data_IF_833502090512
#
_entry.id   IF_833502090512
#
_cell.length_a   1.000
_cell.length_b   1.000
_cell.length_c   1.000
_cell.angle_alpha   90.00
_cell.angle_beta   90.00
_cell.angle_gamma   90.00
#
_symmetry.space_group_name_H-M   'P 1'
#
loop_
_entity.id
_entity.type
_entity.pdbx_description
1 polymer ?
#
# COMPACT_ATOMS: atom_id res chain seq x y z
N UNK A 1 1.39 14.60 5.29
CA UNK A 1 0.78 14.04 3.75
C UNK A 1 -0.88 13.29 3.91
N UNK A 2 -0.73 12.84 5.06
CA UNK A 2 -2.28 11.55 5.07
C UNK A 2 -3.33 13.03 5.63
N UNK A 3 -3.07 14.16 6.53
CA UNK A 3 -3.84 14.95 6.68
C UNK A 3 -4.28 16.27 5.73
N UNK A 4 -3.53 16.51 4.87
CA UNK A 4 -3.31 17.06 3.33
C UNK A 4 -4.14 16.80 2.49
N UNK A 5 -3.87 14.85 1.93
CA UNK A 5 -3.99 14.59 1.13
C UNK A 5 -6.03 14.61 1.44
N UNK A 6 -6.62 14.26 2.78
CA UNK A 6 -7.88 14.16 3.21
C UNK A 6 -8.31 15.84 3.23
N UNK A 7 -7.99 16.22 3.48
CA UNK A 7 -8.32 18.34 3.38
C UNK A 7 -8.75 19.08 1.71
N UNK A 8 -7.55 18.29 1.06
CA UNK A 8 -7.49 18.19 -0.16
C UNK A 8 -8.77 17.79 -0.68
N UNK A 9 -9.26 16.42 -0.59
CA UNK A 9 -10.67 15.65 -1.20
C UNK A 9 -11.62 16.70 -0.75
N UNK A 10 -11.78 16.77 0.61
CA UNK A 10 -12.88 17.69 1.40
C UNK A 10 -13.16 18.82 0.48
N UNK A 11 -11.95 19.99 0.32
CA UNK A 11 -11.85 21.23 -0.23
C UNK A 11 -12.72 20.95 -1.55
N UNK A 12 -11.84 20.28 -2.50
CA UNK A 12 -11.50 20.62 -3.75
C UNK A 12 -12.26 19.48 -4.52
N UNK A 13 -12.60 18.14 -3.91
CA UNK A 13 -13.46 17.15 -4.79
C UNK A 13 -12.54 15.90 -5.08
N UNK A 14 -13.45 15.03 -5.86
CA UNK A 14 -13.02 13.57 -6.07
C UNK A 14 -12.20 13.82 -7.19
N UNK A 15 -12.23 14.24 -8.23
CA UNK A 15 -11.49 14.12 -9.64
C UNK A 15 -10.20 14.69 -9.11
N UNK A 16 -9.23 14.16 -9.04
CA UNK A 16 -7.96 14.58 -8.55
C UNK A 16 -6.84 13.03 -8.42
N UNK A 17 -5.95 13.16 -9.88
CA UNK A 17 -5.04 12.42 -9.60
C UNK A 17 -3.21 13.09 -9.11
N UNK A 18 -3.45 13.67 -8.45
CA UNK A 18 -2.03 14.46 -7.94
C UNK A 18 -2.03 13.69 -6.30
N UNK A 19 -2.66 13.24 -6.03
CA UNK A 19 -2.87 12.93 -4.02
C UNK A 19 -1.88 11.55 -4.19
N UNK A 20 -0.81 11.51 -4.44
CA UNK A 20 0.28 10.67 -3.77
C UNK A 20 0.89 11.13 -2.63
N UNK A 21 0.68 9.29 -1.36
CA UNK A 21 1.47 9.65 -0.59
C UNK A 21 2.86 9.21 -0.61
N UNK A 22 3.74 9.75 -1.08
CA UNK A 22 5.54 9.98 -1.42
C UNK A 22 6.54 9.19 -0.02
N UNK A 23 6.57 8.27 0.35
CA UNK A 23 7.85 7.37 1.01
C UNK A 23 9.29 7.06 0.26
N UNK A 24 9.41 7.50 -0.78
CA UNK A 24 10.47 7.68 -1.77
C UNK A 24 11.33 8.55 -1.47
N UNK A 25 12.64 8.98 -1.46
CA UNK A 25 13.17 9.74 -1.99
C UNK A 25 14.39 9.98 -2.62
N UNK A 26 15.00 10.78 -3.46
CA UNK A 26 15.89 10.71 -4.16
C UNK A 26 17.30 10.43 -3.29
N UNK A 27 17.37 10.86 -2.31
CA UNK A 27 18.48 9.85 -1.18
C UNK A 27 18.53 8.48 -1.00
N UNK A 28 17.01 7.84 -1.19
CA UNK A 28 17.03 6.39 -1.03
C UNK A 28 18.05 5.90 -1.84
N UNK A 29 18.55 6.25 -2.58
CA UNK A 29 19.73 5.34 -3.46
C UNK A 29 21.26 5.25 -2.61
N UNK A 30 21.44 6.23 -1.42
CA UNK A 30 22.41 5.91 -0.77
C UNK A 30 22.39 5.33 0.72
N UNK A 31 20.97 5.08 1.05
CA UNK A 31 20.71 4.09 2.37
C UNK A 31 20.86 2.89 2.18
N UNK A 32 21.54 2.10 3.05
CA UNK A 32 21.82 0.58 3.41
C UNK A 32 20.16 -0.24 3.37
N UNK A 33 19.77 0.29 3.97
CA UNK A 33 18.05 -0.22 3.77
C UNK A 33 17.07 1.08 3.52
N UNK A 34 16.75 0.95 2.18
CA UNK A 34 16.23 1.86 2.01
C UNK A 34 14.35 1.36 2.46
N UNK A 35 12.92 2.31 2.46
CA UNK A 35 12.30 1.65 2.72
C UNK A 35 11.52 0.91 1.16
N UNK A 36 10.49 -0.16 1.19
CA UNK A 36 10.31 -0.86 0.90
C UNK A 36 8.92 -0.58 -0.08
N UNK A 37 7.92 0.14 0.91
CA UNK A 37 7.10 0.69 0.20
C UNK A 37 7.56 2.28 -0.29
N UNK A 38 7.33 2.64 -1.44
CA UNK A 38 7.35 4.08 -1.97
C UNK A 38 6.67 4.72 -2.02
N UNK A 39 5.38 4.66 -2.57
CA UNK A 39 3.99 5.53 -2.76
C UNK A 39 3.07 4.67 -2.34
N UNK A 40 1.98 5.17 -2.00
CA UNK A 40 0.51 4.94 -2.07
C UNK A 40 -0.37 6.19 -3.12
N UNK A 41 -0.32 6.39 -4.09
CA UNK A 41 -1.57 6.80 -4.74
C UNK A 41 -3.02 6.85 -4.49
N UNK A 42 -3.89 8.06 -4.94
CA UNK A 42 -5.46 7.97 -3.99
C UNK A 42 -5.99 8.12 -5.25
N UNK A 43 -6.94 7.58 -5.16
CA UNK A 43 -8.19 7.86 -6.41
C UNK A 43 -9.66 7.96 -5.59
N UNK A 44 -10.14 8.73 -5.66
CA UNK A 44 -11.89 8.49 -5.54
C UNK A 44 -12.56 8.78 -6.53
N UNK A 45 -13.38 7.53 -6.83
CA UNK A 45 -14.24 7.02 -7.91
C UNK A 45 -15.02 6.25 -7.33
N UNK A 46 -16.35 7.22 -8.42
CA UNK A 46 -17.59 6.29 -7.80
C UNK A 46 -18.39 6.29 -6.22
N UNK A 47 -17.80 7.00 -6.04
CA UNK A 47 -18.27 7.27 -4.25
C UNK A 47 -17.18 6.24 -3.35
N UNK A 48 -15.86 5.87 -3.97
CA UNK A 48 -15.12 4.58 -3.39
C UNK A 48 -13.75 5.20 -3.31
N UNK A 49 -12.93 5.58 -2.13
CA UNK A 49 -12.01 5.45 -1.82
C UNK A 49 -10.30 4.33 -2.31
N UNK A 50 -10.18 4.44 -3.55
CA UNK A 50 -9.23 3.39 -4.05
C UNK A 50 -7.80 3.63 -3.71
N UNK A 51 -6.80 2.80 -3.08
CA UNK A 51 -5.53 3.13 -3.33
C UNK A 51 -4.83 2.19 -4.44
N UNK A 52 -3.49 2.92 -5.00
CA UNK A 52 -2.79 1.88 -6.16
C UNK A 52 -1.28 2.06 -5.27
N UNK A 53 -0.75 1.02 -4.46
CA UNK A 53 0.57 0.60 -3.91
C UNK A 53 1.50 0.03 -4.48
N UNK A 54 2.53 1.10 -4.23
CA UNK A 54 4.02 0.21 -4.83
C UNK A 54 5.21 -0.16 -3.87
N UNK A 55 5.32 -1.19 -3.78
CA UNK A 55 6.27 -2.01 -3.16
C UNK A 55 8.13 -2.20 -4.11
N UNK A 56 8.71 -1.78 -3.60
CA UNK A 56 9.97 -1.86 -4.59
C UNK A 56 10.42 -3.61 -4.12
N UNK A 57 10.31 -3.57 -3.11
CA UNK A 57 10.51 -5.24 -2.38
C UNK A 57 9.81 -5.56 -1.72
N UNK A 58 9.20 -6.97 -1.61
CA UNK A 58 8.21 -7.08 -0.49
C UNK A 58 8.49 -8.68 -0.45
N UNK A 59 8.72 -8.97 1.25
CA UNK A 59 8.41 -10.15 1.78
C UNK A 59 7.35 -10.64 1.46
N UNK A 60 6.72 -12.17 1.25
CA UNK A 60 5.55 -12.18 0.98
C UNK A 60 5.47 -13.00 2.08
N UNK A 61 5.97 -13.69 3.03
CA UNK A 61 5.79 -14.55 4.25
C UNK A 61 5.25 -13.51 5.73
N UNK A 62 5.82 -12.83 5.58
CA UNK A 62 6.29 -11.88 7.46
C UNK A 62 5.96 -10.18 6.85
N UNK A 63 6.25 -9.94 5.89
CA UNK A 63 6.04 -8.25 5.24
C UNK A 63 4.63 -8.43 4.85
N UNK A 64 4.02 -8.82 3.78
CA UNK A 64 2.71 -9.27 2.86
C UNK A 64 1.59 -8.87 3.80
N UNK A 65 1.35 -10.17 4.58
CA UNK A 65 0.09 -9.61 5.47
C UNK A 65 -0.04 -8.18 6.64
N UNK A 66 1.18 -8.27 7.18
CA UNK A 66 1.30 -7.43 7.86
C UNK A 66 1.36 -5.70 7.76
N UNK A 67 1.82 -5.43 6.60
CA UNK A 67 1.89 -4.32 5.30
C UNK A 67 0.51 -3.95 5.31
N UNK A 68 -0.29 -5.10 4.66
CA UNK A 68 -1.72 -4.72 3.87
C UNK A 68 -2.93 -4.91 4.84
N UNK A 69 -2.63 -5.09 5.90
CA UNK A 69 -3.04 -4.64 7.26
C UNK A 69 -3.43 -3.57 7.87
N UNK A 70 -1.77 -3.16 8.11
CA UNK A 70 -1.80 -1.37 8.06
C UNK A 70 -2.10 -0.91 7.09
N UNK A 71 -1.76 -1.02 5.56
CA UNK A 71 -2.48 0.10 4.76
C UNK A 71 -3.88 -0.10 4.26
N UNK A 72 -4.32 -1.11 4.77
CA UNK A 72 -6.30 -1.22 4.84
C UNK A 72 -6.91 -0.24 6.06
N UNK A 73 -6.18 -0.07 7.09
CA UNK A 73 -6.65 0.38 8.55
C UNK A 73 -6.30 2.05 7.68
N UNK A 74 -5.29 2.09 7.40
CA UNK A 74 -5.12 3.82 6.89
C UNK A 74 -6.10 4.32 5.65
N UNK A 75 -6.20 3.29 4.44
CA UNK A 75 -7.64 3.70 3.86
C UNK A 75 -8.57 3.73 4.38
N UNK A 76 -9.06 3.02 5.20
CA UNK A 76 -10.40 3.13 6.53
C UNK A 76 -10.94 4.53 7.04
N UNK A 77 -9.51 4.87 7.80
CA UNK A 77 -9.49 6.04 8.33
C UNK A 77 -9.81 7.37 7.59
N UNK A 78 -9.23 7.20 5.99
CA UNK A 78 -9.00 8.29 5.26
C UNK A 78 -10.04 8.14 5.04
N UNK A 79 -11.03 7.20 4.18
CA UNK A 79 -12.08 7.13 3.81
C UNK A 79 -13.20 7.78 4.66
N UNK A 80 -13.05 7.31 5.82
CA UNK A 80 -14.31 7.79 6.92
C UNK A 80 -13.97 9.47 6.99
N UNK A 81 -12.62 9.26 7.33
CA UNK A 81 -12.72 11.39 7.30
C UNK A 81 -13.23 12.13 6.09
N UNK A 82 -13.12 11.37 4.58
CA UNK A 82 -13.10 12.01 3.51
C UNK A 82 -14.74 11.97 3.30
N UNK A 83 -15.17 10.80 4.38
CA UNK A 83 -16.83 10.48 4.15
C UNK A 83 -17.18 10.27 3.07
N UNK A 84 -16.50 9.07 2.37
CA UNK A 84 -16.64 8.01 1.37
C UNK A 84 -16.98 6.34 1.87
N UNK A 85 -17.00 5.79 0.64
CA UNK A 85 -16.40 4.13 0.84
C UNK A 85 -15.31 3.58 1.25
N UNK A 86 -15.26 2.37 1.71
CA UNK A 86 -14.00 1.88 1.82
C UNK A 86 -13.83 1.13 -0.19
N UNK A 87 -12.75 1.81 -1.07
CA UNK A 87 -12.43 0.83 -1.90
C UNK A 87 -11.74 -0.31 -2.20
N UNK A 88 -10.95 -0.17 -3.93
CA UNK A 88 -10.00 -1.13 -4.18
C UNK A 88 -8.63 -0.98 -3.52
N UNK A 89 -7.66 -1.94 -2.94
CA UNK A 89 -6.41 -1.67 -2.61
C UNK A 89 -5.25 -2.42 -4.18
N UNK A 90 -5.04 -1.85 -5.09
CA UNK A 90 -4.38 -1.91 -6.37
C UNK A 90 -3.12 -1.87 -5.72
N UNK A 91 -1.70 -3.15 -6.12
CA UNK A 91 -0.97 -3.64 -4.94
C UNK A 91 -0.05 -3.92 -6.18
N UNK A 92 1.29 -3.01 -6.55
CA UNK A 92 2.08 -3.69 -7.66
C UNK A 92 3.49 -3.99 -6.74
N UNK A 93 4.08 -4.99 -6.56
CA UNK A 93 5.53 -5.11 -6.15
C UNK A 93 6.43 -5.37 -7.56
N UNK A 94 7.78 -4.78 -7.44
CA UNK A 94 8.90 -5.16 -8.25
C UNK A 94 10.08 -6.55 -7.73
N UNK A 95 9.62 -6.69 -6.59
CA UNK A 95 10.21 -8.18 -6.15
C UNK A 95 9.55 -8.89 -4.64
N UNK A 96 8.90 -9.15 -5.32
CA UNK A 96 7.97 -10.12 -4.19
C UNK A 96 8.42 -11.72 -4.12
N UNK A 97 9.06 -11.56 -2.99
CA UNK A 97 9.77 -12.50 -2.43
C UNK A 97 9.67 -13.92 -1.40
N UNK A 98 9.94 -14.94 -1.22
CA UNK A 98 9.63 -15.96 -0.20
C UNK A 98 11.11 -16.33 0.28
N UNK A 99 11.53 -16.20 1.42
CA UNK A 99 12.54 -16.65 2.13
C UNK A 99 12.66 -17.73 2.30
N UNK A 100 14.09 -18.71 2.34
CA UNK A 100 14.39 -20.08 1.83
C UNK A 100 13.58 -20.74 3.45
N UNK A 101 13.56 -19.87 4.51
CA UNK A 101 13.45 -20.15 6.02
C UNK A 101 11.91 -20.72 5.99
N UNK A 102 10.91 -19.94 5.02
CA UNK A 102 9.51 -19.99 4.97
C UNK A 102 9.24 -20.93 3.55
N UNK A 103 9.84 -21.53 3.11
CA UNK A 103 9.62 -22.04 1.96
C UNK A 103 8.40 -23.44 2.38
N UNK A 104 9.01 -24.53 3.59
CA UNK A 104 8.08 -25.22 3.69
C UNK A 104 6.85 -24.93 4.66
N UNK A 105 6.82 -23.89 5.07
CA UNK A 105 5.55 -23.32 6.07
C UNK A 105 4.85 -22.98 4.79
N UNK A 106 5.35 -22.26 3.79
CA UNK A 106 4.28 -21.90 2.41
C UNK A 106 3.62 -23.03 2.09
N UNK A 107 4.66 -24.30 1.74
CA UNK A 107 4.02 -25.35 0.60
C UNK A 107 2.99 -26.01 1.50
N UNK A 108 3.21 -26.05 3.16
CA UNK A 108 2.10 -26.33 4.25
C UNK A 108 0.72 -25.84 3.65
N UNK A 109 1.07 -24.60 3.80
CA UNK A 109 0.00 -23.28 3.70
C UNK A 109 -0.86 -23.79 2.17
N UNK A 110 -0.48 -24.04 1.05
CA UNK A 110 -0.65 -23.99 0.18
C UNK A 110 -1.04 -25.34 -0.22
N UNK A 111 -1.21 -26.35 1.00
CA UNK A 111 -1.71 -27.21 0.58
C UNK A 111 -0.90 -28.41 -0.88
N UNK A 112 0.20 -27.57 -0.86
CA UNK A 112 1.17 -28.85 -2.11
C UNK A 112 2.44 -29.31 -1.26
N UNK A 113 1.90 -31.00 -1.15
CA UNK A 113 2.81 -31.94 -0.83
C UNK A 113 3.08 -32.12 -2.14
N UNK A 114 4.81 -32.36 -2.63
CA UNK A 114 5.42 -32.26 -3.63
C UNK A 114 4.61 -33.46 -4.44
#
# INVERSE_FOLDING_TARGET
QIEWIIDTYKRYGVRNNQMVLQVAHPSDLTLVDPPCLRSIDTRIQDGVLNFFVYFRSWDLWGGLPANLAGIQNLKEYMAGEIGVKDGEMIIESKGLHLYGYAEDLAKLRCLKTD
#
